data_IF_209288938413
#
_entry.id   IF_209288938413
#
_cell.length_a   1.000
_cell.length_b   1.000
_cell.length_c   1.000
_cell.angle_alpha   90.00
_cell.angle_beta   90.00
_cell.angle_gamma   90.00
#
_symmetry.space_group_name_H-M   'P 1'
#
loop_
_entity.id
_entity.type
_entity.pdbx_description
1 polymer ?
#
# COMPACT_ATOMS: atom_id res chain seq x y z
N UNK A 1 -0.79 12.70 -8.53
CA UNK A 1 -1.16 11.98 -9.43
C UNK A 1 -3.12 11.73 -8.80
N UNK A 2 -3.75 11.33 -9.68
CA UNK A 2 -4.70 10.99 -9.51
C UNK A 2 -5.84 10.08 -10.18
N UNK A 3 -6.25 9.01 -9.56
CA UNK A 3 -6.60 7.87 -11.03
C UNK A 3 -7.95 7.52 -10.53
N UNK A 4 -8.93 7.95 -11.70
CA UNK A 4 -10.41 8.15 -11.83
C UNK A 4 -11.28 7.11 -11.70
N UNK A 5 -12.11 6.80 -10.60
CA UNK A 5 -13.33 5.26 -10.48
C UNK A 5 -14.07 6.11 -10.80
N UNK A 6 -15.19 5.16 -11.20
CA UNK A 6 -14.88 3.52 -10.88
C UNK A 6 -13.70 2.51 -11.51
N UNK A 7 -13.34 1.49 -11.57
CA UNK A 7 -12.32 0.65 -11.65
C UNK A 7 -13.03 -0.38 -12.66
N UNK A 8 -12.09 -0.83 -13.62
CA UNK A 8 -12.25 -2.20 -14.41
C UNK A 8 -11.38 -2.86 -14.14
N UNK A 9 -11.04 -4.13 -13.16
CA UNK A 9 -9.91 -5.03 -12.69
C UNK A 9 -9.68 -5.61 -13.52
N UNK A 10 -8.35 -5.55 -14.56
CA UNK A 10 -7.69 -6.79 -15.77
C UNK A 10 -6.55 -7.53 -15.19
N UNK A 11 -7.11 -8.39 -15.22
CA UNK A 11 -6.25 -9.92 -14.56
C UNK A 11 -5.46 -11.18 -15.12
N UNK A 12 -5.78 -10.42 -17.61
CA UNK A 12 -4.99 -11.21 -18.07
C UNK A 12 -5.59 -12.42 -18.55
N UNK A 13 -4.25 -13.18 -18.27
CA UNK A 13 -4.20 -14.47 -18.36
C UNK A 13 -3.91 -15.40 -17.11
N UNK A 14 -3.44 -14.62 -15.70
CA UNK A 14 -3.14 -15.26 -15.14
C UNK A 14 -3.60 -16.54 -14.47
N UNK A 15 -3.35 -17.58 -13.88
CA UNK A 15 -3.76 -18.65 -13.26
C UNK A 15 -3.11 -18.79 -11.76
N UNK A 16 -2.44 -18.28 -11.65
CA UNK A 16 -1.99 -18.04 -9.89
C UNK A 16 -2.80 -16.92 -9.14
N UNK A 17 -3.74 -17.76 -8.09
CA UNK A 17 -3.86 -16.11 -6.96
C UNK A 17 -3.17 -15.28 -6.85
N UNK A 18 -1.74 -15.59 -6.53
CA UNK A 18 -0.89 -14.45 -6.08
C UNK A 18 -0.17 -13.90 -6.91
N UNK A 19 -0.54 -13.85 -8.19
CA UNK A 19 0.03 -13.28 -9.48
C UNK A 19 -1.41 -12.03 -9.32
N UNK A 20 -2.39 -12.31 -8.72
CA UNK A 20 -3.52 -11.58 -8.19
C UNK A 20 -3.95 -10.86 -7.57
N UNK A 21 -2.79 -10.68 -6.65
CA UNK A 21 -2.97 -9.86 -5.20
C UNK A 21 -2.94 -8.56 -5.20
N UNK A 22 -2.77 -7.63 -6.31
CA UNK A 22 -3.07 -6.06 -6.19
C UNK A 22 -4.62 -6.37 -6.59
N UNK A 23 -4.63 -6.64 -7.62
CA UNK A 23 -6.51 -6.49 -8.26
C UNK A 23 -7.47 -7.23 -6.29
N UNK A 24 -6.87 -8.54 -6.17
CA UNK A 24 -7.50 -8.81 -5.07
C UNK A 24 -7.42 -7.39 -3.41
N UNK A 25 -6.52 -6.92 -3.53
CA UNK A 25 -6.17 -5.90 -2.40
C UNK A 25 -7.37 -4.68 -2.82
N UNK A 26 -6.97 -4.51 -4.10
CA UNK A 26 -8.40 -3.07 -4.29
C UNK A 26 -9.29 -3.71 -3.65
N UNK A 27 -9.76 -4.96 -4.24
CA UNK A 27 -11.17 -5.14 -3.85
C UNK A 27 -11.92 -5.61 -2.88
N UNK A 28 -10.61 -5.80 -1.87
CA UNK A 28 -10.60 -6.57 -0.34
C UNK A 28 -11.10 -5.12 0.69
N UNK A 29 -10.42 -3.68 -0.21
CA UNK A 29 -10.27 -2.52 0.63
C UNK A 29 -10.97 -1.68 0.21
N UNK A 30 -11.01 -1.32 -1.20
CA UNK A 30 -12.31 -0.48 -1.64
C UNK A 30 -13.39 -1.35 -2.74
N UNK A 31 -14.15 -2.09 -2.28
CA UNK A 31 -14.98 -2.72 -2.79
C UNK A 31 -16.13 -1.78 -3.86
N UNK A 32 -16.69 -0.73 -3.16
CA UNK A 32 -17.06 0.35 -3.52
C UNK A 32 -16.57 1.07 -5.22
N UNK A 33 -15.44 0.83 -5.36
CA UNK A 33 -14.42 1.66 -6.39
C UNK A 33 -14.57 0.74 -7.81
N UNK A 34 -14.76 -0.93 -7.24
CA UNK A 34 -15.05 -1.75 -8.34
C UNK A 34 -15.84 -2.31 -9.40
N UNK A 35 -16.18 -2.17 -10.52
CA UNK A 35 -17.11 -2.47 -11.03
C UNK A 35 -17.46 -4.12 -11.89
N UNK A 36 -15.66 -4.30 -11.90
CA UNK A 36 -15.85 -5.67 -12.42
C UNK A 36 -14.90 -6.19 -12.40
N UNK A 37 -14.40 -7.52 -13.37
CA UNK A 37 -12.96 -7.51 -13.81
C UNK A 37 -13.10 -8.01 -15.19
N UNK A 38 -12.06 -7.92 -15.86
CA UNK A 38 -11.42 -8.39 -17.51
C UNK A 38 -10.68 -9.95 -16.69
N UNK A 39 -11.15 -10.88 -17.73
CA UNK A 39 -10.26 -12.38 -17.81
C UNK A 39 -9.84 -12.54 -19.18
N UNK A 40 -8.67 -12.75 -20.09
CA UNK A 40 -9.07 -13.36 -20.90
C UNK A 40 -8.89 -14.73 -21.47
N UNK A 41 -8.94 -15.31 -20.18
CA UNK A 41 -9.26 -16.95 -20.53
C UNK A 41 -10.18 -17.65 -19.49
N UNK A 42 -10.78 -18.79 -19.70
CA UNK A 42 -11.36 -19.18 -18.52
C UNK A 42 -10.89 -19.47 -17.29
N UNK A 43 -9.38 -20.08 -17.15
CA UNK A 43 -8.91 -20.63 -16.44
C UNK A 43 -7.97 -19.44 -16.19
N UNK A 44 -8.04 -17.96 -15.99
CA UNK A 44 -7.60 -17.21 -15.54
C UNK A 44 -8.20 -17.06 -13.91
N UNK A 45 -7.42 -16.30 -13.04
CA UNK A 45 -8.19 -16.38 -11.50
C UNK A 45 -9.34 -15.73 -11.72
N UNK A 46 -10.11 -16.16 -10.91
CA UNK A 46 -11.80 -14.86 -10.63
C UNK A 46 -11.28 -14.23 -8.95
N UNK A 47 -11.68 -12.63 -9.37
CA UNK A 47 -11.96 -11.93 -7.85
C UNK A 47 -13.50 -12.66 -7.18
N UNK A 48 -14.63 -13.46 -8.07
CA UNK A 48 -15.70 -13.29 -7.90
C UNK A 48 -16.47 -11.82 -8.58
N UNK A 49 -16.11 -11.23 -8.93
CA UNK A 49 -16.55 -9.68 -9.75
C UNK A 49 -17.35 -10.13 -11.00
N UNK A 50 -17.79 -9.58 -11.34
CA UNK A 50 -18.76 -9.61 -12.70
C UNK A 50 -17.53 -9.91 -14.02
N UNK A 51 -17.91 -10.36 -14.39
CA UNK A 51 -17.17 -10.39 -15.88
C UNK A 51 -17.17 -9.57 -16.74
N UNK A 52 -17.11 -9.26 -17.43
CA UNK A 52 -17.38 -7.72 -18.70
C UNK A 52 -16.38 -7.48 -19.40
N UNK A 53 -17.25 -7.26 -20.58
CA UNK A 53 -16.51 -6.58 -21.95
C UNK A 53 -16.12 -5.06 -21.57
N UNK A 54 -15.14 -4.65 -22.36
CA UNK A 54 -14.64 -3.08 -22.32
C UNK A 54 -16.39 -2.41 -22.49
N UNK A 55 -16.62 -2.35 -23.91
CA UNK A 55 -18.17 -1.79 -24.06
C UNK A 55 -19.16 -2.00 -22.52
N UNK A 56 -19.41 -3.00 -21.98
CA UNK A 56 -20.16 -3.20 -20.99
C UNK A 56 -19.81 -2.45 -20.01
N UNK A 57 -18.42 -2.38 -19.12
CA UNK A 57 -18.09 -1.56 -18.28
C UNK A 57 -18.01 -0.03 -18.35
N UNK A 58 -17.62 0.33 -19.33
CA UNK A 58 -18.21 1.32 -20.27
C UNK A 58 -19.25 1.91 -19.98
N UNK A 59 -20.63 1.28 -20.98
CA UNK A 59 -21.63 1.66 -20.24
C UNK A 59 -21.93 1.76 -18.56
N UNK A 60 -21.42 1.38 -17.98
CA UNK A 60 -21.83 1.28 -16.50
C UNK A 60 -20.97 2.18 -15.90
N UNK A 61 -20.13 3.03 -16.27
CA UNK A 61 -19.78 4.53 -16.46
C UNK A 61 -18.00 4.15 -15.68
N UNK A 62 -17.13 2.78 -15.92
CA UNK A 62 -16.03 2.72 -15.72
C UNK A 62 -14.78 3.36 -16.16
N UNK A 63 -14.23 4.27 -15.66
CA UNK A 63 -13.04 5.21 -15.95
C UNK A 63 -11.75 4.89 -16.51
N UNK A 64 -11.22 3.82 -15.06
CA UNK A 64 -9.96 3.29 -15.49
C UNK A 64 -10.02 1.75 -15.52
N UNK A 65 -9.33 1.20 -16.50
CA UNK A 65 -8.53 -0.25 -16.28
C UNK A 65 -7.55 0.08 -15.69
N UNK A 66 -7.40 -1.13 -14.42
CA UNK A 66 -6.48 -1.42 -13.70
C UNK A 66 -5.93 -2.83 -14.11
N UNK A 67 -4.36 -2.76 -13.88
CA UNK A 67 -3.91 -4.03 -14.19
C UNK A 67 -3.70 -4.13 -12.79
N UNK A 68 -4.65 -5.44 -12.65
CA UNK A 68 -4.25 -5.98 -11.23
C UNK A 68 -3.92 -7.11 -10.95
N UNK A 69 -2.55 -7.08 -11.75
CA UNK A 69 -1.81 -8.19 -11.38
C UNK A 69 -0.01 -7.85 -11.35
N UNK A 70 0.49 -8.81 -10.97
CA UNK A 70 1.95 -8.69 -10.13
C UNK A 70 2.62 -10.18 -10.95
N UNK A 71 3.32 -9.83 -12.41
CA UNK A 71 3.88 -10.76 -12.65
C UNK A 71 5.15 -10.77 -12.33
N UNK A 72 6.79 -12.02 -12.66
CA UNK A 72 7.79 -12.13 -12.66
C UNK A 72 8.22 -10.72 -13.47
N UNK A 73 9.55 -10.57 -13.15
CA UNK A 73 9.85 -9.29 -13.72
C UNK A 73 9.19 -7.86 -13.83
N UNK A 74 7.58 -7.73 -13.65
CA UNK A 74 6.85 -6.79 -14.17
C UNK A 74 6.91 -5.80 -15.86
N UNK A 75 6.64 -7.28 -16.39
CA UNK A 75 7.11 -7.10 -17.56
C UNK A 75 5.11 -6.94 -18.58
N UNK A 76 4.78 -6.45 -19.59
CA UNK A 76 3.36 -6.15 -19.70
C UNK A 76 3.48 -7.48 -21.17
N UNK A 77 2.66 -8.85 -20.38
CA UNK A 77 2.99 -9.72 -21.87
C UNK A 77 2.33 -9.19 -22.89
N UNK A 78 2.58 -9.04 -24.12
CA UNK A 78 2.40 -9.07 -25.61
C UNK A 78 0.92 -9.47 -25.60
N UNK A 79 0.02 -10.67 -25.81
CA UNK A 79 -1.33 -10.96 -25.31
C UNK A 79 -2.38 -9.65 -24.48
N UNK A 80 -1.45 -9.01 -23.65
CA UNK A 80 -2.20 -8.12 -23.33
C UNK A 80 -2.53 -6.95 -23.95
N UNK A 81 -2.00 -6.65 -24.74
CA UNK A 81 -1.73 -5.34 -25.33
C UNK A 81 -2.63 -4.85 -26.34
N UNK A 82 -3.31 -6.15 -26.83
CA UNK A 82 -4.62 -5.69 -27.79
C UNK A 82 -5.74 -4.95 -26.72
N UNK A 83 -6.25 -5.58 -25.95
CA UNK A 83 -7.14 -5.28 -24.82
C UNK A 83 -6.77 -3.69 -24.13
N UNK A 84 -5.55 -3.79 -23.98
CA UNK A 84 -4.90 -2.39 -23.36
C UNK A 84 -5.15 -1.11 -24.20
N UNK A 85 -5.18 -1.37 -25.86
CA UNK A 85 -5.30 -0.68 -26.73
C UNK A 85 -6.09 0.01 -26.88
N UNK A 86 -7.14 -1.50 -26.92
CA UNK A 86 -8.82 -1.20 -27.38
C UNK A 86 -9.31 -0.10 -26.03
N UNK A 87 -8.73 -0.50 -24.58
CA UNK A 87 -9.19 0.09 -23.63
C UNK A 87 -9.09 1.71 -23.88
N UNK A 88 -7.65 2.07 -23.80
CA UNK A 88 -7.47 3.32 -24.49
C UNK A 88 -8.00 4.00 -25.66
N UNK A 89 -8.13 3.04 -26.55
CA UNK A 89 -8.90 4.01 -27.68
C UNK A 89 -10.15 4.34 -27.29
N UNK A 90 -11.33 3.83 -26.33
CA UNK A 90 -12.27 3.72 -26.03
C UNK A 90 -12.68 5.07 -25.17
N UNK A 91 -11.00 5.43 -24.30
CA UNK A 91 -11.11 6.50 -23.72
C UNK A 91 -11.29 6.15 -22.33
N UNK A 92 -10.71 4.76 -21.70
CA UNK A 92 -10.34 4.86 -20.30
C UNK A 92 -9.16 5.11 -19.99
N UNK A 93 -8.54 5.40 -19.19
CA UNK A 93 -7.87 5.80 -18.12
C UNK A 93 -6.59 4.85 -17.93
N UNK A 94 -5.31 4.15 -17.99
CA UNK A 94 -4.61 3.04 -17.97
C UNK A 94 -3.96 3.05 -16.70
N UNK A 95 -4.30 2.23 -15.64
CA UNK A 95 -3.40 2.21 -14.76
C UNK A 95 -2.68 0.69 -14.28
N UNK A 96 -1.25 0.80 -13.91
CA UNK A 96 0.03 -0.31 -13.63
C UNK A 96 0.56 -0.18 -12.79
N UNK A 97 1.05 -1.12 -11.78
CA UNK A 97 1.78 -1.41 -11.18
C UNK A 97 3.38 -1.92 -11.32
N UNK A 98 3.13 -1.77 -12.98
CA UNK A 98 4.64 -3.00 -13.59
C UNK A 98 5.46 -2.41 -13.20
N UNK A 99 7.13 -2.97 -13.51
CA UNK A 99 7.74 -1.96 -13.66
C UNK A 99 7.99 -1.38 -15.30
N UNK A 100 7.47 -2.52 -16.14
CA UNK A 100 7.75 -1.78 -17.51
C UNK A 100 6.65 -0.97 -17.47
N UNK A 101 7.03 0.35 -18.32
CA UNK A 101 6.16 1.48 -17.96
C UNK A 101 5.14 1.11 -19.28
N UNK A 102 3.51 1.86 -19.09
CA UNK A 102 2.74 1.63 -20.29
C UNK A 102 2.87 2.48 -21.34
N UNK A 103 3.41 3.84 -21.29
CA UNK A 103 3.89 4.40 -22.36
C UNK A 103 5.31 3.87 -22.76
N UNK A 104 5.99 2.96 -22.76
CA UNK A 104 6.51 1.93 -23.28
C UNK A 104 6.04 1.61 -24.46
N UNK A 105 4.75 0.93 -24.79
CA UNK A 105 4.15 0.70 -25.60
C UNK A 105 3.44 1.91 -26.78
N UNK A 106 4.42 1.86 -27.04
CA UNK A 106 4.30 2.97 -28.18
C UNK A 106 2.60 3.36 -29.11
N UNK A 107 2.00 2.08 -29.30
CA UNK A 107 0.43 2.76 -29.35
C UNK A 107 0.05 3.25 -28.05
N UNK A 108 0.08 3.00 -27.18
CA UNK A 108 -1.04 3.97 -25.87
C UNK A 108 -0.11 5.51 -25.76
N UNK A 109 1.27 4.93 -25.76
CA UNK A 109 1.99 6.62 -25.32
C UNK A 109 1.27 7.73 -26.81
N UNK A 110 1.48 7.35 -28.26
CA UNK A 110 0.64 7.90 -29.22
C UNK A 110 -0.91 8.68 -28.67
N UNK A 111 -1.51 7.43 -28.54
CA UNK A 111 -3.00 7.94 -27.69
C UNK A 111 -2.99 8.76 -26.51
N UNK A 112 -1.66 8.45 -25.81
CA UNK A 112 -1.67 9.60 -24.62
C UNK A 112 -1.58 10.95 -25.08
N UNK A 113 -0.83 11.02 -26.16
CA UNK A 113 -0.26 11.61 -26.53
C UNK A 113 -1.53 12.79 -27.47
N UNK A 114 -2.07 12.10 -27.68
CA UNK A 114 -3.27 12.77 -28.57
C UNK A 114 -4.77 13.13 -27.58
N UNK A 115 -4.21 12.89 -26.00
CA UNK A 115 -5.62 13.07 -25.21
C UNK A 115 -6.62 12.21 -25.24
N UNK A 116 -6.50 10.87 -25.73
CA UNK A 116 -7.49 10.16 -26.15
C UNK A 116 -7.46 9.23 -24.57
N UNK A 117 -6.18 9.07 -24.35
CA UNK A 117 -5.93 8.16 -22.40
C UNK A 117 -5.75 8.55 -21.62
N UNK A 118 -5.51 8.82 -20.62
CA UNK A 118 -3.97 9.08 -20.02
C UNK A 118 -3.65 7.71 -19.36
N UNK A 119 -2.42 7.21 -18.92
CA UNK A 119 -1.77 6.90 -18.28
C UNK A 119 -0.95 6.55 -16.99
N UNK A 120 -1.20 6.04 -15.97
CA UNK A 120 -0.46 5.73 -14.59
C UNK A 120 0.25 4.90 -14.36
N UNK A 121 1.16 4.96 -14.43
CA UNK A 121 2.71 4.08 -13.85
C UNK A 121 3.28 4.41 -12.39
N UNK A 122 2.12 4.11 -11.66
CA UNK A 122 2.09 3.98 -10.45
C UNK A 122 3.31 4.30 -9.68
N UNK A 123 4.01 3.10 -10.04
CA UNK A 123 5.38 2.95 -9.77
C UNK A 123 6.30 4.13 -10.39
N UNK A 124 6.04 4.84 -11.12
CA UNK A 124 6.84 6.01 -11.34
C UNK A 124 6.21 7.15 -11.42
N UNK A 125 7.06 8.02 -10.71
CA UNK A 125 6.57 9.44 -9.79
C UNK A 125 7.34 10.44 -10.67
N UNK A 126 7.08 11.47 -12.03
CA UNK A 126 7.28 12.09 -12.85
C UNK A 126 7.31 13.52 -12.56
N UNK A 127 6.98 13.94 -11.49
CA UNK A 127 7.18 15.11 -10.46
C UNK A 127 7.82 15.45 -10.51
N UNK A 128 8.15 16.76 -10.16
CA UNK A 128 9.77 17.48 -9.59
C UNK A 128 9.56 17.08 -8.20
N UNK A 129 9.92 16.34 -7.35
CA UNK A 129 10.64 16.14 -5.64
C UNK A 129 11.80 16.76 -5.45
N UNK A 130 11.46 17.58 -4.02
CA UNK A 130 12.19 18.25 -3.20
C UNK A 130 12.88 17.23 -2.32
N UNK A 131 13.98 17.63 -1.34
CA UNK A 131 14.36 16.93 -0.69
C UNK A 131 13.81 17.35 0.26
N UNK A 132 13.75 16.22 1.85
CA UNK A 132 13.16 16.39 2.62
C UNK A 132 13.58 17.81 3.67
N UNK A 133 12.69 18.64 4.46
CA UNK A 133 13.25 20.05 5.23
C UNK A 133 13.27 19.52 6.67
N UNK A 134 11.97 18.93 7.19
CA UNK A 134 12.23 18.20 8.58
C UNK A 134 11.31 19.57 9.34
N UNK A 135 10.61 20.70 8.62
CA UNK A 135 10.06 21.27 9.49
C UNK A 135 8.77 20.89 9.95
N UNK A 136 8.46 20.63 11.50
CA UNK A 136 7.25 20.16 12.12
C UNK A 136 6.05 20.80 11.04
N UNK A 137 4.88 19.73 11.38
CA UNK A 137 3.66 20.25 10.16
C UNK A 137 2.62 19.91 11.18
N UNK A 138 1.46 21.01 11.11
CA UNK A 138 0.69 20.68 11.64
C UNK A 138 -0.47 19.10 11.27
N UNK A 139 -1.14 18.35 12.07
CA UNK A 139 -1.96 17.17 11.50
C UNK A 139 -1.16 16.15 12.57
N UNK A 140 -1.61 15.00 12.67
CA UNK A 140 -1.59 13.91 13.46
C UNK A 140 -1.02 12.60 12.17
N UNK A 141 0.23 12.33 12.43
CA UNK A 141 0.33 11.29 11.44
C UNK A 141 0.46 9.50 12.13
N UNK A 142 0.11 8.95 11.46
CA UNK A 142 0.59 7.33 11.91
C UNK A 142 1.18 6.75 10.99
N UNK A 143 2.81 5.87 11.04
CA UNK A 143 3.41 5.22 10.69
C UNK A 143 3.22 3.76 10.59
N UNK A 144 2.72 2.93 9.99
CA UNK A 144 3.53 1.34 9.75
C UNK A 144 4.79 0.94 9.91
N UNK A 145 5.44 0.30 10.83
CA UNK A 145 6.86 -0.11 10.78
C UNK A 145 7.01 -1.70 10.83
N UNK A 146 7.89 -2.56 10.49
CA UNK A 146 7.94 -3.73 10.74
C UNK A 146 9.28 -4.25 10.46
N UNK A 147 9.10 -5.65 11.01
CA UNK A 147 10.28 -6.82 11.09
C UNK A 147 11.06 -6.62 9.90
N UNK A 148 10.18 -6.36 9.16
CA UNK A 148 10.60 -6.79 7.86
C UNK A 148 9.55 -6.47 6.46
N UNK A 149 10.22 -6.98 5.32
CA UNK A 149 8.67 -6.77 3.96
C UNK A 149 8.03 -7.69 4.39
N UNK A 150 6.70 -7.34 3.73
CA UNK A 150 5.28 -8.07 3.65
C UNK A 150 5.15 -8.49 4.91
N UNK A 151 5.38 -8.16 5.85
CA UNK A 151 4.55 -8.43 6.94
C UNK A 151 3.55 -7.51 7.99
N UNK A 152 2.24 -7.16 6.70
CA UNK A 152 1.34 -6.84 6.52
C UNK A 152 0.82 -5.26 6.78
N UNK A 153 1.99 -4.28 6.47
CA UNK A 153 2.01 -2.84 7.00
C UNK A 153 0.87 -2.02 6.29
N UNK A 154 0.77 -2.29 5.15
CA UNK A 154 -0.38 -1.74 4.17
C UNK A 154 -1.87 -2.05 5.26
N UNK A 155 -2.26 -3.32 5.01
CA UNK A 155 -3.18 -4.09 5.51
C UNK A 155 -3.84 -3.61 6.81
N UNK A 156 -2.51 -3.56 7.83
CA UNK A 156 -2.68 -2.93 8.75
C UNK A 156 -3.10 -1.13 8.90
N UNK A 157 -2.06 -0.22 8.00
CA UNK A 157 -2.68 1.08 7.76
C UNK A 157 -4.23 1.19 6.86
N UNK A 158 -4.70 0.23 6.19
CA UNK A 158 -5.87 0.16 5.95
C UNK A 158 -7.35 0.02 6.59
N UNK A 159 -7.06 -1.14 7.54
CA UNK A 159 -7.50 -1.07 8.77
C UNK A 159 -7.93 -0.43 9.78
N UNK A 160 -6.67 0.07 10.24
CA UNK A 160 -6.53 1.45 11.25
C UNK A 160 -7.05 2.51 10.72
N UNK A 161 -7.14 3.03 9.36
CA UNK A 161 -7.68 4.18 8.83
C UNK A 161 -9.42 3.66 8.46
N UNK A 162 -10.12 2.70 8.39
CA UNK A 162 -11.41 2.22 8.61
C UNK A 162 -12.01 2.00 10.01
N UNK A 163 -11.43 1.62 11.17
CA UNK A 163 -11.42 1.72 12.00
C UNK A 163 -11.51 3.24 12.82
N UNK A 164 -10.80 4.12 12.32
CA UNK A 164 -10.86 5.62 12.85
C UNK A 164 -11.84 5.94 11.99
N UNK A 165 -12.12 5.71 11.20
CA UNK A 165 -13.50 6.89 10.11
C UNK A 165 -15.25 5.87 10.59
N UNK A 166 -15.08 4.31 11.43
CA UNK A 166 -16.19 4.04 11.94
C UNK A 166 -16.28 4.77 13.01
N UNK A 167 -15.45 5.31 13.59
CA UNK A 167 -15.40 6.13 15.08
C UNK A 167 -15.53 7.51 14.31
N UNK A 168 -16.52 7.65 13.38
CA UNK A 168 -16.13 8.98 13.08
C UNK A 168 -14.94 10.42 13.07
N UNK A 169 -13.74 9.29 13.10
CA UNK A 169 -12.91 10.27 12.82
C UNK A 169 -12.15 10.55 11.37
N UNK A 170 -11.81 11.56 10.88
CA UNK A 170 -11.53 11.72 9.75
C UNK A 170 -9.95 11.59 9.41
N UNK A 171 -9.63 10.11 9.19
CA UNK A 171 -8.93 9.31 8.92
C UNK A 171 -8.74 9.58 7.20
N UNK A 172 -7.02 10.17 6.72
CA UNK A 172 -6.88 9.37 5.38
C UNK A 172 -5.62 8.56 5.59
N UNK A 173 -5.66 7.73 4.81
CA UNK A 173 -4.77 6.55 3.71
C UNK A 173 -3.75 7.41 3.61
N UNK A 174 -2.42 6.96 3.25
CA UNK A 174 -1.43 8.16 2.51
C UNK A 174 -0.38 6.28 1.95
N UNK A 175 -1.03 6.59 0.63
CA UNK A 175 -0.04 5.71 -0.17
C UNK A 175 1.24 5.17 -0.58
N UNK A 176 2.22 4.66 -0.06
CA UNK A 176 3.51 4.80 0.15
C UNK A 176 4.13 3.65 -1.44
N UNK A 177 3.42 2.65 -1.46
CA UNK A 177 3.66 1.29 -2.30
C UNK A 177 3.03 1.37 -3.57
N UNK A 178 2.86 0.82 -4.98
CA UNK A 178 2.15 0.67 -5.90
C UNK A 178 0.81 0.09 -5.69
N UNK A 179 0.12 -1.17 -4.68
CA UNK A 179 -1.37 -1.59 -4.45
C UNK A 179 -1.64 -0.51 -3.48
N UNK A 180 -1.09 0.24 -2.73
CA UNK A 180 -1.79 0.95 -1.77
C UNK A 180 -2.05 2.49 -2.60
N UNK A 181 -1.60 3.00 -3.54
CA UNK A 181 -1.90 4.09 -4.85
C UNK A 181 -2.92 3.38 -5.31
N UNK A 182 -3.37 2.45 -6.31
CA UNK A 182 -4.03 1.93 -6.86
C UNK A 182 -5.10 1.68 -6.25
N UNK A 183 -5.14 1.40 -4.81
CA UNK A 183 -6.14 1.59 -3.60
C UNK A 183 -6.63 2.97 -2.97
N UNK A 184 -6.11 3.73 -3.07
CA UNK A 184 -5.95 5.18 -2.63
C UNK A 184 -6.49 5.98 -3.55
N UNK A 185 -6.05 5.45 -5.26
CA UNK A 185 -6.11 6.64 -6.15
C UNK A 185 -5.06 7.78 -5.88
N UNK A 186 -4.49 7.49 -5.29
CA UNK A 186 -2.89 8.66 -5.09
C UNK A 186 -1.97 8.46 -4.44
N UNK A 187 -0.53 8.52 -4.55
CA UNK A 187 0.16 8.11 -4.10
C UNK A 187 1.62 8.47 -4.60
N UNK A 188 2.70 7.95 -3.83
CA UNK A 188 4.15 7.95 -4.58
C UNK A 188 4.56 6.59 -4.19
N UNK A 189 5.25 6.04 -5.43
CA UNK A 189 6.14 5.30 -4.43
C UNK A 189 7.44 4.99 -4.23
N UNK A 190 7.37 5.20 -3.01
CA UNK A 190 8.35 5.63 -2.35
C UNK A 190 10.27 4.56 -2.38
N UNK A 191 9.59 3.13 -2.74
CA UNK A 191 10.71 2.58 -3.21
C UNK A 191 11.42 2.68 -4.53
N UNK A 192 10.95 3.87 -5.72
CA UNK A 192 11.42 3.77 -6.65
C UNK A 192 11.61 5.19 -6.75
N UNK A 193 11.67 6.38 -5.67
CA UNK A 193 12.20 7.12 -5.75
C UNK A 193 14.06 7.22 -5.17
N UNK A 194 14.48 8.39 -5.84
CA UNK A 194 16.21 8.55 -5.77
C UNK A 194 15.95 9.00 -4.21
N UNK A 195 16.85 8.46 -3.78
CA UNK A 195 17.72 8.71 -2.18
C UNK A 195 17.35 9.76 -1.09
N UNK A 196 18.15 10.69 -2.43
CA UNK A 196 17.89 12.18 -1.87
C UNK A 196 16.54 12.83 -1.65
N UNK A 197 15.37 12.43 -2.22
CA UNK A 197 13.84 13.07 -2.06
C UNK A 197 13.40 11.95 -1.53
N UNK A 198 13.46 10.59 -0.98
CA UNK A 198 12.94 10.16 0.06
C UNK A 198 11.68 10.73 1.01
N UNK A 199 12.35 11.19 1.82
CA UNK A 199 12.24 12.19 2.51
C UNK A 199 11.08 13.15 2.81
N UNK A 200 11.18 13.73 1.37
CA UNK A 200 10.96 15.18 0.61
C UNK A 200 9.22 14.62 0.12
N UNK A 201 9.69 13.16 -0.45
CA UNK A 201 8.31 12.35 -1.22
C UNK A 201 7.47 12.33 0.19
N UNK A 202 7.16 11.56 1.29
CA UNK A 202 6.89 11.49 2.20
C UNK A 202 6.00 12.98 2.91
N UNK A 203 6.90 13.59 2.80
CA UNK A 203 6.27 15.25 3.15
C UNK A 203 5.12 15.79 1.94
N UNK A 204 5.58 15.57 0.87
CA UNK A 204 4.67 15.83 -0.24
C UNK A 204 3.21 15.23 -0.25
N UNK A 205 3.56 13.81 0.10
CA UNK A 205 2.23 12.82 0.25
C UNK A 205 1.61 13.42 2.10
N UNK A 206 1.66 13.59 2.36
CA UNK A 206 1.14 14.05 3.70
C UNK A 206 2.02 15.45 4.02
N UNK A 207 1.36 16.49 3.48
CA UNK A 207 1.81 18.00 3.80
C UNK A 207 0.84 18.35 5.24
N UNK A 208 1.02 19.58 5.34
CA UNK A 208 0.21 19.91 6.96
C UNK A 208 -0.82 20.08 6.59
N UNK A 209 -1.97 19.23 7.31
CA UNK A 209 -2.91 19.49 7.69
C UNK A 209 -4.10 20.14 8.70
N UNK A 210 -5.41 20.46 8.24
CA UNK A 210 -6.22 20.86 9.59
C UNK A 210 -7.82 20.54 9.20
N UNK A 211 -7.74 20.05 8.06
CA UNK A 211 -9.16 19.72 7.55
C UNK A 211 -9.47 18.18 8.37
N UNK A 212 -8.71 17.30 8.51
CA UNK A 212 -8.83 16.17 8.95
C UNK A 212 -7.82 15.59 10.23
N UNK A 213 -8.21 14.26 10.62
CA UNK A 213 -7.47 14.15 11.97
C UNK A 213 -6.49 13.54 12.03
N UNK A 214 -6.17 12.67 11.38
CA UNK A 214 -5.46 11.61 10.70
C UNK A 214 -4.68 11.19 9.48
N UNK A 215 -3.26 11.45 9.18
CA UNK A 215 -3.01 10.76 7.69
C UNK A 215 -2.12 9.31 8.47
N UNK A 216 -2.55 8.46 8.11
CA UNK A 216 -1.99 7.57 8.19
C UNK A 216 -1.27 6.29 7.24
N UNK A 217 -0.24 6.65 7.15
CA UNK A 217 1.05 6.05 6.32
C UNK A 217 1.53 5.54 6.07
N UNK A 218 0.66 4.70 4.42
CA UNK A 218 1.26 2.94 4.41
C UNK A 218 2.77 3.14 4.97
N UNK A 219 3.15 2.19 5.28
CA UNK A 219 5.09 1.55 5.81
C UNK A 219 5.78 1.05 4.65
N UNK A 220 7.28 0.81 3.92
CA UNK A 220 7.80 0.14 3.71
C UNK A 220 9.43 0.26 4.26
N UNK A 221 9.72 -1.72 3.57
CA UNK A 221 10.76 -1.67 3.70
C UNK A 221 10.96 -2.51 5.26
N UNK A 222 12.24 -2.38 5.79
CA UNK A 222 12.10 -2.33 7.27
C UNK A 222 13.64 -1.78 7.19
N UNK A 223 14.32 -0.90 8.76
CA UNK A 223 15.29 -0.98 8.82
C UNK A 223 16.65 -1.84 9.37
N UNK A 224 15.66 -3.37 9.32
CA UNK A 224 17.00 -4.16 9.51
C UNK A 224 17.22 -4.93 8.03
N UNK A 225 16.37 -5.02 7.10
CA UNK A 225 16.05 -5.71 5.72
C UNK A 225 17.21 -4.60 4.72
N UNK A 226 18.76 -5.24 4.63
CA UNK A 226 19.72 -5.09 3.88
C UNK A 226 19.26 -4.26 2.54
N UNK A 227 18.13 -4.96 2.22
CA UNK A 227 18.08 -4.09 0.89
C UNK A 227 17.12 -3.07 0.82
N UNK A 228 16.08 -2.50 2.22
CA UNK A 228 15.50 -1.91 1.81
C UNK A 228 15.80 -0.88 3.42
N UNK A 229 16.60 -0.96 3.82
CA UNK A 229 16.87 -0.04 5.26
C UNK A 229 16.96 1.58 4.47
N UNK A 230 17.45 1.84 3.94
CA UNK A 230 17.22 3.49 3.49
C UNK A 230 15.88 3.73 3.49
N UNK A 231 15.38 3.09 2.42
CA UNK A 231 13.62 3.64 2.12
C UNK A 231 13.29 3.24 3.43
N UNK A 232 13.19 2.44 4.61
CA UNK A 232 12.55 2.91 5.37
C UNK A 232 13.17 3.83 6.47
N UNK A 233 14.22 4.35 6.41
CA UNK A 233 14.75 5.48 7.08
C UNK A 233 14.21 6.81 6.65
N UNK A 234 14.13 6.89 5.22
CA UNK A 234 13.88 7.97 4.66
C UNK A 234 12.40 8.11 4.44
N UNK A 235 11.59 7.00 4.78
CA UNK A 235 10.39 7.15 4.95
C UNK A 235 9.88 7.80 6.38
N UNK A 236 10.69 6.81 8.15
CA UNK A 236 10.70 7.64 8.73
C UNK A 236 10.81 9.00 9.78
N UNK A 237 12.16 9.89 8.36
CA UNK A 237 12.47 10.92 8.41
C UNK A 237 11.24 12.15 8.07
N UNK A 238 10.69 11.48 6.47
CA UNK A 238 9.93 12.40 6.21
C UNK A 238 8.59 12.04 6.64
N UNK A 239 7.90 10.87 7.20
CA UNK A 239 6.78 11.16 8.19
C UNK A 239 6.32 11.51 9.47
N UNK A 240 7.24 11.93 10.07
CA UNK A 240 7.75 12.69 11.20
C UNK A 240 6.28 12.19 12.07
N UNK A 241 6.54 10.85 12.02
CA UNK A 241 4.65 10.32 13.00
C UNK A 241 4.59 10.47 14.36
N UNK A 242 3.87 10.31 14.87
CA UNK A 242 3.30 10.62 16.30
C UNK A 242 2.91 9.36 16.85
N UNK A 243 2.55 8.54 16.06
CA UNK A 243 2.03 7.32 16.11
C UNK A 243 3.17 6.10 15.09
N UNK A 244 3.75 5.09 15.54
CA UNK A 244 4.30 3.76 15.46
C UNK A 244 3.17 2.66 15.68
N UNK A 245 3.15 1.67 14.37
CA UNK A 245 2.68 0.94 14.29
C UNK A 245 3.61 -0.47 13.87
N UNK A 246 3.97 -1.40 15.23
CA UNK A 246 4.63 -2.14 14.26
C UNK A 246 3.49 -3.60 13.35
N UNK A 247 4.68 -3.72 12.50
CA UNK A 247 3.78 -4.88 11.69
C UNK A 247 4.84 -5.88 11.55
N UNK A 248 4.73 -7.56 12.08
CA UNK A 248 5.25 -8.68 12.26
C UNK A 248 4.42 -9.51 11.82
N UNK A 249 5.21 -10.82 11.03
CA UNK A 249 4.48 -12.48 10.58
C UNK A 249 5.14 -12.99 11.53
N UNK A 250 3.83 -13.80 12.37
CA UNK A 250 4.53 -14.92 13.01
C UNK A 250 5.02 -16.12 12.58
N UNK A 251 6.09 -17.01 12.91
CA UNK A 251 6.38 -18.01 12.13
C UNK A 251 7.75 -17.68 10.79
N UNK A 252 7.66 -16.41 10.88
CA UNK A 252 8.74 -16.17 9.41
C UNK A 252 10.57 -16.46 10.30
N UNK A 253 11.20 -17.24 9.54
CA UNK A 253 12.65 -17.63 9.81
C UNK A 253 13.28 -16.82 10.14
N UNK A 254 13.18 -16.07 8.88
CA UNK A 254 14.70 -15.07 8.59
C UNK A 254 13.67 -13.96 7.44
N UNK A 255 14.70 -13.28 7.30
CA UNK A 255 14.52 -11.87 5.81
C UNK A 255 14.35 -12.28 4.62
N UNK A 256 12.95 -11.65 4.33
CA UNK A 256 12.69 -12.23 3.21
C UNK A 256 13.54 -12.35 2.01
N UNK A 257 13.66 -13.50 1.33
CA UNK A 257 14.80 -14.26 -0.05
C UNK A 257 15.77 -14.09 0.76
N UNK A 258 16.43 -13.73 2.06
CA UNK A 258 17.94 -13.64 2.55
C UNK A 258 17.46 -14.96 3.73
N UNK A 259 18.14 -15.51 3.27
CA UNK A 259 17.76 -17.06 4.15
C UNK A 259 19.28 -16.65 5.37
N UNK A 260 20.40 -16.40 5.01
CA UNK A 260 21.31 -16.20 5.80
C UNK A 260 20.81 -14.62 6.79
N UNK A 261 19.89 -13.98 6.98
CA UNK A 261 20.12 -12.64 7.71
C UNK A 261 18.59 -12.82 8.58
N UNK A 262 18.98 -13.27 9.86
CA UNK A 262 18.30 -13.54 10.76
C UNK A 262 16.80 -12.10 11.05
N UNK A 263 16.12 -12.03 11.38
CA UNK A 263 14.70 -11.48 11.80
C UNK A 263 15.62 -10.14 13.20
N UNK A 264 15.13 -9.51 13.15
CA UNK A 264 15.24 -8.59 14.68
C UNK A 264 14.64 -9.65 15.97
N UNK A 265 14.77 -8.99 16.65
CA UNK A 265 13.66 -8.94 17.76
C UNK A 265 12.50 -8.22 17.98
N UNK A 266 11.62 -7.54 18.52
CA UNK A 266 10.79 -7.24 18.55
C UNK A 266 11.09 -5.86 19.16
N UNK A 267 11.68 -6.44 20.43
CA UNK A 267 12.24 -5.33 20.61
C UNK A 267 13.68 -4.24 20.23
N UNK A 268 14.18 -5.18 19.48
CA UNK A 268 14.85 -4.49 18.55
C UNK A 268 14.64 -4.04 17.73
N UNK A 269 13.17 -4.41 16.77
CA UNK A 269 12.86 -3.39 15.94
C UNK A 269 12.24 -2.20 16.42
N UNK A 270 11.64 -2.24 18.11
CA UNK A 270 10.71 -0.73 18.46
C UNK A 270 11.68 -0.19 18.24
N UNK A 271 12.78 -0.20 19.27
CA UNK A 271 14.35 0.63 19.75
C UNK A 271 14.93 1.26 18.45
N UNK A 272 14.28 0.68 17.46
CA UNK A 272 15.33 1.02 16.38
C UNK A 272 14.20 2.19 15.28
N UNK A 273 13.13 1.96 15.39
CA UNK A 273 12.01 2.44 14.34
C UNK A 273 11.96 3.79 15.51
N UNK A 274 11.89 3.57 17.08
CA UNK A 274 11.48 5.16 18.07
C UNK A 274 12.42 5.81 17.63
N UNK A 275 13.94 4.86 17.77
CA UNK A 275 15.40 5.90 17.85
C UNK A 275 15.47 7.12 16.39
N UNK A 276 14.95 5.92 15.34
CA UNK A 276 14.99 6.85 13.72
C UNK A 276 13.97 7.88 14.21
N UNK A 277 12.98 7.37 14.13
CA UNK A 277 11.29 8.59 14.10
C UNK A 277 11.38 10.05 14.99
N UNK A 278 12.04 9.44 16.16
CA UNK A 278 12.09 10.83 17.31
C UNK A 278 13.94 11.84 16.60
N UNK A 279 14.47 11.47 15.53
CA UNK A 279 15.39 12.43 14.86
C UNK A 279 14.61 14.01 14.48
N UNK A 280 13.23 13.44 14.10
CA UNK A 280 12.65 14.36 13.12
C UNK A 280 10.87 14.74 13.97
N UNK A 281 10.65 13.39 15.00
CA UNK A 281 9.50 13.94 15.77
C UNK A 281 10.16 13.58 16.98
N UNK A 282 10.55 14.42 17.99
CA UNK A 282 10.79 13.58 19.89
C UNK A 282 10.13 12.78 20.28
N UNK A 283 8.45 13.03 20.16
CA UNK A 283 7.22 12.95 20.93
C UNK A 283 7.01 11.37 20.42
N UNK A 284 7.80 11.29 19.00
CA UNK A 284 6.75 9.53 18.24
C UNK A 284 6.91 8.36 20.00
N UNK A 285 6.06 7.89 19.23
CA UNK A 285 5.59 6.62 20.74
C UNK A 285 5.06 5.56 19.58
N UNK A 286 5.03 4.31 20.16
CA UNK A 286 4.66 2.55 19.87
C UNK A 286 3.43 3.12 20.28
N UNK A 287 2.22 2.50 19.57
CA UNK A 287 0.89 2.68 19.69
C UNK A 287 -0.13 1.63 19.83
N UNK A 288 0.58 0.64 18.91
CA UNK A 288 0.18 -0.47 18.62
C UNK A 288 1.22 -1.86 17.73
N UNK A 289 0.36 -2.73 17.76
CA UNK A 289 1.27 -4.11 17.26
C UNK A 289 0.49 -4.66 16.34
N UNK A 290 0.64 -4.90 15.09
CA UNK A 290 -0.05 -5.44 14.10
C UNK A 290 0.25 -6.95 13.66
N UNK A 291 -0.03 -8.18 14.39
CA UNK A 291 0.57 -9.31 13.39
C UNK A 291 -0.06 -9.83 12.56
N UNK A 292 0.76 -10.43 11.53
CA UNK A 292 0.34 -11.34 10.60
C UNK A 292 -0.09 -12.88 11.28
N UNK A 293 -1.03 -13.39 11.50
CA UNK A 293 -1.04 -14.85 12.03
C UNK A 293 -1.82 -15.80 11.06
N UNK A 294 -1.47 -15.79 10.28
CA UNK A 294 -2.05 -16.66 9.08
C UNK A 294 -1.32 -18.26 8.94
N UNK A 295 0.04 -18.47 9.82
CA UNK A 295 0.71 -19.37 9.80
C UNK A 295 0.24 -20.14 11.38
N UNK A 296 -1.00 -19.84 12.03
CA UNK A 296 -1.33 -20.26 13.04
C UNK A 296 -2.57 -20.33 13.37
N UNK A 297 -3.07 -21.34 14.21
CA UNK A 297 -4.81 -21.22 14.64
C UNK A 297 -5.28 -19.82 14.94
N UNK A 298 -6.25 -19.74 15.15
CA UNK A 298 -7.17 -18.49 15.33
C UNK A 298 -7.05 -18.46 16.88
N UNK A 299 -7.24 -19.44 17.84
CA UNK A 299 -7.15 -20.03 19.12
C UNK A 299 -5.39 -19.49 19.64
N UNK A 300 -4.66 -19.90 18.65
CA UNK A 300 -3.33 -19.58 18.78
C UNK A 300 -2.90 -17.91 18.83
N UNK A 301 -3.52 -17.76 17.80
CA UNK A 301 -3.29 -16.08 17.23
C UNK A 301 -4.13 -15.51 18.71
N UNK A 302 -5.11 -15.48 18.74
CA UNK A 302 -5.55 -14.98 20.22
C UNK A 302 -4.78 -14.83 21.54
N UNK A 303 -4.64 -15.89 21.88
CA UNK A 303 -3.28 -16.11 22.76
C UNK A 303 -2.15 -15.55 22.88
N UNK A 304 -1.62 -15.62 21.36
CA UNK A 304 -0.50 -14.62 21.16
C UNK A 304 -0.71 -12.98 21.27
N UNK A 305 -1.84 -12.68 20.93
CA UNK A 305 -2.02 -11.19 20.66
C UNK A 305 -2.50 -10.83 22.43
N UNK A 306 -2.92 -11.49 22.95
CA UNK A 306 -3.00 -11.26 24.33
C UNK A 306 -1.75 -11.63 25.45
N UNK A 307 -0.96 -12.43 25.07
CA UNK A 307 0.19 -12.42 25.88
C UNK A 307 1.54 -11.42 25.48
N UNK A 308 1.53 -10.55 24.23
CA UNK A 308 2.23 -9.63 23.73
C UNK A 308 1.50 -8.00 24.16
N UNK A 309 0.38 -8.65 24.57
CA UNK A 309 -0.54 -6.84 24.31
C UNK A 309 -0.13 -6.81 26.48
N UNK A 310 0.00 -7.91 27.05
CA UNK A 310 0.57 -7.85 28.28
C UNK A 310 1.62 -7.81 28.48
N UNK A 311 2.99 -7.81 27.71
CA UNK A 311 4.07 -7.92 27.79
C UNK A 311 4.88 -6.81 26.94
N UNK A 312 4.15 -5.97 26.41
CA UNK A 312 4.51 -4.52 25.51
C UNK A 312 3.70 -3.57 25.88
N UNK A 313 2.43 -4.25 26.67
CA UNK A 313 1.72 -2.53 27.12
C UNK A 313 0.89 -1.50 26.42
N UNK A 314 0.84 -2.29 25.04
CA UNK A 314 0.12 -1.74 23.73
C UNK A 314 -0.94 -2.84 23.38
N UNK A 315 -1.85 -1.98 22.96
CA UNK A 315 -3.07 -3.25 21.84
C UNK A 315 -2.47 -3.96 21.37
N UNK A 316 -2.22 -5.38 21.00
CA UNK A 316 -1.64 -6.16 19.79
C UNK A 316 -2.91 -7.23 18.99
N UNK A 317 -2.82 -7.16 17.89
CA UNK A 317 -3.75 -7.49 17.38
C UNK A 317 -3.27 -8.37 15.73
N UNK A 318 -4.06 -9.03 15.08
CA UNK A 318 -4.23 -9.58 13.84
C UNK A 318 -5.15 -8.36 13.02
N UNK A 319 -5.19 -7.39 12.21
CA UNK A 319 -6.10 -6.31 11.52
C UNK A 319 -7.19 -7.65 10.72
N UNK A 320 -6.39 -8.75 9.98
CA UNK A 320 -7.72 -9.44 9.21
C UNK A 320 -8.43 -10.46 10.07
N UNK A 321 -8.33 -10.64 11.04
CA UNK A 321 -8.86 -11.58 12.44
C UNK A 321 -9.93 -10.76 13.27
N UNK A 322 -9.15 -9.73 13.75
CA UNK A 322 -9.78 -9.73 14.86
C UNK A 322 -10.16 -8.08 14.81
N UNK A 323 -9.33 -7.28 14.12
CA UNK A 323 -9.65 -6.32 13.39
C UNK A 323 -9.04 -5.05 14.21
N UNK A 324 -9.13 -4.03 14.15
CA UNK A 324 -7.77 -2.79 15.07
C UNK A 324 -8.64 -1.35 15.70
N UNK A 325 -9.49 -2.30 16.50
CA UNK A 325 -10.67 -1.35 17.09
C UNK A 325 -9.58 -0.40 18.66
N UNK A 326 -9.01 -1.94 19.33
CA UNK A 326 -8.24 -0.99 20.38
C UNK A 326 -7.32 -0.66 19.91
N UNK A 327 -6.79 -0.26 18.90
CA UNK A 327 -5.22 0.47 18.28
C UNK A 327 -5.45 2.05 18.03
N UNK A 328 -6.71 1.75 17.15
CA UNK A 328 -8.07 2.85 16.86
C UNK A 328 -8.38 4.03 18.36
N UNK A 329 -8.47 3.41 19.13
CA UNK A 329 -9.19 4.29 20.50
C UNK A 329 -7.96 4.67 21.32
N UNK A 330 -6.85 3.89 20.87
CA UNK A 330 -5.61 4.24 21.41
C UNK A 330 -4.94 5.18 20.70
N UNK A 331 -5.03 4.96 19.59
CA UNK A 331 -4.67 6.95 19.02
C UNK A 331 -5.46 7.87 18.80
N UNK A 332 -6.65 7.61 19.61
CA UNK A 332 -7.81 8.57 19.58
C UNK A 332 -7.42 9.30 21.20
N UNK A 333 -6.22 8.61 22.07
CA UNK A 333 -6.18 9.50 23.31
C UNK A 333 -4.68 10.19 23.11
N UNK A 334 -4.43 9.91 21.98
CA UNK A 334 -2.83 11.29 21.97
C UNK A 334 -2.95 12.31 20.73
#
# INVERSE_FOLDING_TARGET
MQIAQPYLLFLGDVTDPLAAKTARGIYQWRPEICLGQIRLTPETVSLGLTDMTLQQAQQQGAKTLVLGTANPGGVIPEAWQATLLEAAEMGFEIASGMHQRLAELSPLADLEQRGLTKLYDVRHYDAPLKVGNGKARAGKRVLTVGTDCSVGKMYSALAIEHALKRKNCRAEFKATGQTGILIAGSGISIDAVVADFISGAVEAISPEFTDHDWDIIEGQGSLFNPSFAGVSLGLLHGAQADALILCHEIGRPHIRNLPHASLPTIEQTIEANLAAARLTNPNAQLVGICLNTSAVSEEDAAQLCQDWNDKYQVPVTDPVRFGVDAVADRLLTI
#
